data_IF_306714696131
#
_entry.id   IF_306714696131
#
_cell.length_a   1.000
_cell.length_b   1.000
_cell.length_c   1.000
_cell.angle_alpha   90.00
_cell.angle_beta   90.00
_cell.angle_gamma   90.00
#
_symmetry.space_group_name_H-M   'P 1'
#
loop_
_entity.id
_entity.type
_entity.pdbx_description
1 polymer ?
#
# COMPACT_ATOMS: atom_id res chain seq x y z
N UNK A 1 22.23 -21.36 27.00
CA UNK A 1 21.12 -22.78 26.41
C UNK A 1 19.96 -22.09 27.25
N UNK A 2 18.69 -21.79 26.63
CA UNK A 2 17.70 -22.05 27.35
C UNK A 2 16.67 -22.60 25.97
N UNK A 3 16.61 -23.74 27.09
CA UNK A 3 15.45 -24.71 26.42
C UNK A 3 13.97 -24.49 26.37
N UNK A 4 13.35 -24.35 25.53
CA UNK A 4 12.20 -24.40 25.36
C UNK A 4 11.85 -25.58 25.46
N UNK A 5 11.20 -26.39 26.46
CA UNK A 5 10.97 -27.75 25.64
C UNK A 5 9.72 -27.65 25.06
N UNK A 6 9.55 -28.01 24.38
CA UNK A 6 7.92 -28.74 23.18
C UNK A 6 8.04 -29.89 23.06
N UNK A 7 6.75 -29.57 24.66
CA UNK A 7 6.22 -31.29 25.11
C UNK A 7 5.76 -32.16 23.54
N UNK A 8 5.50 -32.00 22.80
CA UNK A 8 4.98 -32.34 21.71
C UNK A 8 5.99 -33.56 21.19
N UNK A 9 7.50 -33.52 20.90
CA UNK A 9 8.88 -34.06 20.22
C UNK A 9 8.66 -33.33 18.89
N UNK A 10 7.62 -32.56 17.90
CA UNK A 10 8.24 -31.97 16.71
C UNK A 10 8.90 -30.86 17.02
N UNK A 11 10.13 -31.02 16.01
CA UNK A 11 11.25 -30.55 16.06
C UNK A 11 10.94 -29.71 14.43
N UNK A 12 11.29 -28.20 13.77
CA UNK A 12 11.78 -27.70 12.90
C UNK A 12 13.34 -27.53 12.63
N UNK A 13 14.24 -28.20 12.19
CA UNK A 13 15.06 -28.05 12.01
C UNK A 13 16.11 -27.26 10.66
N UNK A 14 14.83 -26.80 9.83
CA UNK A 14 15.44 -26.13 8.60
C UNK A 14 14.38 -24.63 9.02
N UNK A 15 14.97 -23.60 9.29
CA UNK A 15 13.92 -22.23 8.90
C UNK A 15 14.53 -22.00 7.61
N UNK A 16 13.21 -21.09 6.79
CA UNK A 16 13.38 -20.66 5.59
C UNK A 16 13.26 -18.98 6.10
N UNK A 17 13.72 -17.78 5.32
CA UNK A 17 13.25 -17.05 5.19
C UNK A 17 11.99 -16.55 4.72
N UNK A 18 11.43 -15.37 5.13
CA UNK A 18 10.00 -14.92 3.69
C UNK A 18 10.91 -14.49 2.72
N UNK A 19 11.86 -13.68 2.60
CA UNK A 19 12.35 -13.84 1.43
C UNK A 19 12.61 -14.71 -0.03
N UNK A 20 13.53 -15.51 0.96
CA UNK A 20 13.84 -17.17 0.37
C UNK A 20 12.50 -17.94 0.37
N UNK A 21 11.31 -17.98 0.94
CA UNK A 21 9.93 -18.58 0.74
C UNK A 21 9.31 -18.24 -0.07
N UNK A 22 8.99 -16.81 -0.71
CA UNK A 22 8.85 -15.67 -1.74
C UNK A 22 9.21 -15.88 -3.12
N UNK A 23 10.86 -16.05 -3.07
CA UNK A 23 11.29 -16.20 -4.12
C UNK A 23 11.69 -17.98 -4.48
N UNK A 24 11.28 -18.83 -3.66
CA UNK A 24 10.93 -19.95 -3.85
C UNK A 24 9.57 -20.64 -4.69
N UNK A 25 8.54 -19.89 -4.00
CA UNK A 25 7.47 -20.15 -4.38
C UNK A 25 6.90 -18.98 -5.91
N UNK A 26 8.02 -17.85 -6.35
CA UNK A 26 8.08 -17.05 -7.27
C UNK A 26 6.93 -15.88 -7.37
N UNK A 27 5.98 -16.02 -5.60
CA UNK A 27 4.98 -15.43 -5.13
C UNK A 27 5.82 -13.96 -5.03
N UNK A 28 4.85 -12.74 -4.63
CA UNK A 28 4.54 -11.72 -3.94
C UNK A 28 4.18 -11.82 -2.61
N UNK A 29 4.88 -10.94 -1.60
CA UNK A 29 3.79 -10.73 -0.33
C UNK A 29 2.41 -10.07 -0.56
N UNK A 30 1.67 -10.51 -0.02
CA UNK A 30 0.38 -10.01 -0.41
C UNK A 30 -0.12 -8.27 0.25
N UNK A 31 1.26 -8.16 0.82
CA UNK A 31 0.72 -6.58 0.78
C UNK A 31 1.24 -6.04 0.39
N UNK A 32 2.54 -6.38 -0.76
CA UNK A 32 2.47 -5.71 -2.48
C UNK A 32 1.19 -5.60 -3.23
N UNK A 33 0.64 -6.84 -3.24
CA UNK A 33 -0.70 -7.57 -4.05
C UNK A 33 -1.57 -6.11 -3.21
N UNK A 34 -2.00 -6.44 -2.24
CA UNK A 34 -2.65 -4.95 -1.99
C UNK A 34 -2.36 -3.56 -2.24
N UNK A 35 -1.25 -3.47 -1.93
CA UNK A 35 -0.59 -2.25 -2.71
C UNK A 35 -1.37 -1.63 -4.18
N UNK A 36 -0.54 -2.69 -5.06
CA UNK A 36 -0.77 -2.62 -6.34
C UNK A 36 -2.37 -2.46 -6.35
N UNK A 37 -3.12 -3.59 -6.08
CA UNK A 37 -4.83 -3.60 -6.31
C UNK A 37 -5.60 -2.45 -5.41
N UNK A 38 -5.27 -1.69 -4.38
CA UNK A 38 -5.62 -0.23 -4.07
C UNK A 38 -5.27 0.76 -5.27
N UNK A 39 -3.91 0.91 -5.82
CA UNK A 39 -4.19 2.00 -6.41
C UNK A 39 -3.98 1.90 -7.85
N UNK A 40 -4.44 0.59 -8.23
CA UNK A 40 -5.50 -0.02 -9.62
C UNK A 40 -6.99 0.36 -9.25
N UNK A 41 -7.59 -0.07 -8.14
CA UNK A 41 -9.01 -0.05 -7.97
C UNK A 41 -9.05 2.45 -7.63
N UNK A 42 -7.80 2.77 -7.21
CA UNK A 42 -8.24 4.35 -7.13
C UNK A 42 -8.03 4.83 -8.49
N UNK A 43 -7.13 4.33 -9.35
CA UNK A 43 -7.11 5.14 -10.54
C UNK A 43 -8.04 4.47 -11.65
N UNK A 44 -9.02 3.53 -11.48
CA UNK A 44 -10.32 3.09 -12.15
C UNK A 44 -11.02 3.84 -11.39
N UNK A 45 -11.41 4.01 -10.27
CA UNK A 45 -12.22 5.42 -10.06
C UNK A 45 -12.71 6.55 -10.31
N UNK A 46 -10.98 7.36 -10.31
CA UNK A 46 -10.41 8.41 -10.94
C UNK A 46 -10.97 8.50 -12.68
N UNK A 47 -11.05 7.70 -13.23
CA UNK A 47 -11.41 7.29 -14.52
C UNK A 47 -12.92 7.46 -14.85
N UNK A 48 -13.51 7.65 -14.22
CA UNK A 48 -15.38 7.36 -14.30
C UNK A 48 -15.56 8.98 -13.65
N UNK A 49 -17.02 8.62 -14.51
CA UNK A 49 -17.74 10.28 -14.15
C UNK A 49 -17.85 10.42 -12.45
N UNK A 50 -17.93 11.60 -12.37
CA UNK A 50 -17.72 12.54 -10.94
C UNK A 50 -19.14 11.88 -10.30
N UNK A 51 -19.95 11.60 -11.06
CA UNK A 51 -21.43 11.07 -10.61
C UNK A 51 -21.49 9.47 -9.67
N UNK A 52 -20.19 8.80 -10.00
CA UNK A 52 -20.06 7.68 -9.35
C UNK A 52 -20.33 7.38 -7.50
N UNK A 53 -20.68 6.76 -7.20
CA UNK A 53 -20.53 7.00 -5.59
C UNK A 53 -19.35 6.83 -4.64
N UNK A 54 -18.29 6.36 -5.41
CA UNK A 54 -16.96 6.47 -5.16
C UNK A 54 -16.28 7.63 -4.77
N UNK A 55 -16.86 8.83 -5.63
CA UNK A 55 -16.19 10.09 -5.97
C UNK A 55 -16.89 10.74 -4.92
N UNK A 56 -18.51 10.74 -5.44
CA UNK A 56 -19.33 11.25 -3.63
C UNK A 56 -18.55 10.64 -2.48
N UNK A 57 -18.14 10.23 -2.09
CA UNK A 57 -17.49 9.25 -0.75
C UNK A 57 -16.57 9.67 -0.68
N UNK A 58 -15.49 10.18 -1.60
CA UNK A 58 -13.94 11.26 -1.62
C UNK A 58 -13.98 12.23 -1.06
N UNK A 59 -15.12 13.09 -2.30
CA UNK A 59 -15.77 14.18 -1.86
C UNK A 59 -16.20 14.53 -0.29
N UNK A 60 -17.21 13.63 0.23
CA UNK A 60 -17.55 13.79 1.67
C UNK A 60 -16.50 13.60 2.33
N UNK A 61 -15.42 12.42 2.55
CA UNK A 61 -14.34 12.37 3.19
C UNK A 61 -13.30 13.84 3.58
N UNK A 62 -13.39 14.64 2.28
CA UNK A 62 -12.61 15.89 2.13
C UNK A 62 -13.23 17.04 3.03
N UNK A 63 -14.55 17.02 2.94
CA UNK A 63 -14.84 17.94 3.30
C UNK A 63 -16.02 18.16 4.65
N UNK A 64 -15.68 16.81 4.98
CA UNK A 64 -15.62 16.51 6.92
C UNK A 64 -14.38 16.98 7.47
N UNK A 65 -14.91 17.86 7.93
CA UNK A 65 -13.43 18.30 9.10
C UNK A 65 -13.33 17.39 10.56
N UNK A 66 -14.44 17.02 10.97
CA UNK A 66 -14.57 16.40 12.13
C UNK A 66 -13.66 14.87 12.02
N UNK A 67 -12.49 15.32 12.40
CA UNK A 67 -12.26 13.53 12.53
C UNK A 67 -12.66 13.13 13.91
N UNK A 68 -12.82 11.87 13.85
CA UNK A 68 -13.87 11.08 15.23
C UNK A 68 -12.75 11.20 16.58
N UNK A 69 -13.00 11.57 17.02
CA UNK A 69 -12.33 11.03 18.62
C UNK A 69 -11.82 9.89 18.96
N UNK A 70 -10.88 9.02 18.79
CA UNK A 70 -10.05 8.00 19.26
C UNK A 70 -8.89 7.69 18.48
N UNK A 71 -8.72 6.18 18.21
CA UNK A 71 -7.89 5.69 16.88
C UNK A 71 -8.21 6.49 15.80
N UNK A 72 -6.87 6.88 14.88
CA UNK A 72 -7.16 7.19 14.10
C UNK A 72 -7.56 5.69 12.65
N UNK A 73 -9.01 6.31 12.61
CA UNK A 73 -9.10 5.05 11.42
C UNK A 73 -8.62 4.96 9.77
N UNK A 74 -7.68 3.47 9.54
CA UNK A 74 -7.16 3.84 8.28
C UNK A 74 -8.38 3.64 7.17
N UNK A 75 -8.36 4.66 6.77
CA UNK A 75 -9.55 4.85 5.73
C UNK A 75 -8.41 5.05 4.40
N UNK A 76 -9.27 4.86 3.27
CA UNK A 76 -8.44 4.86 1.43
C UNK A 76 -7.57 5.91 1.61
N UNK A 77 -7.95 7.80 1.97
CA UNK A 77 -7.34 8.85 1.81
C UNK A 77 -6.28 8.49 2.30
N UNK A 78 -6.22 8.29 3.97
CA UNK A 78 -5.26 8.68 4.49
C UNK A 78 -3.88 7.10 4.23
N UNK A 79 -4.73 6.06 3.63
CA UNK A 79 -3.54 5.13 3.46
C UNK A 79 -2.90 5.44 1.93
N UNK A 80 -4.27 6.03 1.42
CA UNK A 80 -3.21 6.48 -0.31
C UNK A 80 -2.27 7.54 -0.06
N UNK A 81 -2.09 8.65 0.78
CA UNK A 81 -1.39 9.47 1.18
C UNK A 81 -0.43 9.22 2.01
N UNK A 82 -0.28 8.11 2.86
CA UNK A 82 0.71 7.56 3.41
C UNK A 82 1.71 6.88 2.25
N UNK A 83 1.50 5.88 1.41
CA UNK A 83 2.07 5.49 0.06
C UNK A 83 2.55 6.44 -0.18
N UNK A 84 1.78 7.48 -0.73
CA UNK A 84 3.10 8.84 -1.45
C UNK A 84 3.84 8.95 -0.90
N UNK A 85 3.70 9.68 0.83
CA UNK A 85 4.87 10.09 1.41
C UNK A 85 6.20 8.89 1.18
N UNK A 86 5.70 7.94 1.61
CA UNK A 86 6.38 6.72 2.27
C UNK A 86 7.33 6.27 0.50
N UNK A 87 6.63 6.11 -0.12
CA UNK A 87 6.98 5.28 -1.25
C UNK A 87 7.33 6.29 -2.57
N UNK A 88 6.82 7.13 -2.34
CA UNK A 88 7.21 8.29 -4.15
C UNK A 88 7.61 9.53 -3.90
N UNK A 89 8.45 10.56 -3.85
CA UNK A 89 8.59 11.57 -3.25
C UNK A 89 8.35 12.89 -4.46
N UNK A 90 6.83 12.09 -5.24
CA UNK A 90 6.29 12.95 -5.94
C UNK A 90 5.50 14.34 -4.87
N UNK A 91 5.22 15.42 -5.26
CA UNK A 91 4.38 16.40 -5.11
C UNK A 91 3.16 16.11 -4.73
N UNK A 92 2.68 14.95 -4.96
CA UNK A 92 1.38 14.90 -5.11
C UNK A 92 0.82 13.96 -3.42
N UNK A 93 -0.39 15.03 -2.96
CA UNK A 93 -0.57 14.90 -1.69
C UNK A 93 -1.88 14.46 -1.71
N UNK A 94 -2.82 13.98 -0.88
CA UNK A 94 -4.02 13.68 -1.18
C UNK A 94 -5.00 14.49 0.43
N UNK A 95 -4.97 15.70 0.50
CA UNK A 95 -5.09 16.23 1.75
C UNK A 95 -6.42 16.82 1.53
N UNK A 96 -6.50 17.89 0.57
CA UNK A 96 -7.81 18.81 -0.09
C UNK A 96 -8.68 18.09 -1.26
N UNK A 97 -10.07 18.47 -1.27
CA UNK A 97 -10.82 18.15 -2.42
C UNK A 97 -10.03 18.95 -3.68
N UNK A 98 -8.96 19.55 -3.64
CA UNK A 98 -8.81 20.11 -4.82
C UNK A 98 -7.87 19.23 -5.38
N UNK A 99 -7.11 18.49 -4.31
CA UNK A 99 -5.47 17.61 -4.73
C UNK A 99 -6.09 16.50 -5.57
N UNK A 100 -7.18 15.63 -5.67
CA UNK A 100 -7.54 15.07 -6.45
C UNK A 100 -7.44 15.34 -7.99
N UNK A 101 -7.91 16.25 -8.50
CA UNK A 101 -7.50 16.81 -10.00
C UNK A 101 -6.59 16.94 -10.53
N UNK A 102 -5.43 16.71 -9.99
CA UNK A 102 -3.56 16.18 -10.09
C UNK A 102 -3.91 14.96 -10.34
N UNK A 103 -4.29 13.92 -9.75
CA UNK A 103 -4.43 12.43 -9.96
C UNK A 103 -5.04 12.19 -10.97
N UNK A 104 -6.11 12.93 -11.08
CA UNK A 104 -7.51 12.63 -12.44
C UNK A 104 -6.70 12.80 -13.57
N UNK A 105 -6.03 13.85 -13.95
CA UNK A 105 -4.99 14.19 -14.92
C UNK A 105 -4.53 12.76 -15.37
N UNK A 106 -3.24 12.48 -14.56
CA UNK A 106 -2.61 11.41 -14.48
C UNK A 106 -3.37 10.30 -14.54
N UNK A 107 -4.21 9.94 -14.32
CA UNK A 107 -5.13 8.79 -14.12
C UNK A 107 -5.79 8.70 -15.34
N UNK A 108 -6.49 9.31 -16.36
CA UNK A 108 -6.40 9.70 -17.72
C UNK A 108 -5.42 8.62 -18.56
N UNK A 109 -4.41 9.02 -18.52
CA UNK A 109 -3.56 8.66 -19.33
C UNK A 109 -2.64 7.53 -19.02
N UNK A 110 -3.33 6.48 -18.64
CA UNK A 110 -3.79 4.72 -18.50
C UNK A 110 -1.49 4.55 -18.60
N UNK A 111 -1.08 5.05 -19.52
CA UNK A 111 0.57 4.40 -19.75
C UNK A 111 1.05 5.23 -18.16
N UNK A 112 0.78 6.91 -18.03
CA UNK A 112 1.52 7.53 -17.17
C UNK A 112 0.83 7.02 -15.39
N UNK A 113 0.04 6.33 -15.52
CA UNK A 113 -0.69 5.88 -14.45
C UNK A 113 -0.23 4.49 -14.36
N UNK A 114 -0.15 3.56 -14.78
CA UNK A 114 0.64 2.23 -14.93
C UNK A 114 1.61 2.25 -14.42
N UNK A 115 2.65 3.31 -15.29
CA UNK A 115 4.15 3.74 -14.51
C UNK A 115 4.14 4.36 -13.16
N UNK A 116 3.17 5.03 -12.53
CA UNK A 116 3.25 5.66 -11.24
C UNK A 116 2.91 4.40 -10.64
N UNK A 117 1.91 3.31 -10.89
CA UNK A 117 1.80 2.07 -10.13
C UNK A 117 2.74 1.43 -10.07
N UNK A 118 4.15 1.24 -10.83
CA UNK A 118 4.75 0.72 -10.85
C UNK A 118 6.02 0.81 -10.29
N UNK A 119 6.27 2.13 -10.20
CA UNK A 119 7.34 2.89 -9.71
C UNK A 119 6.60 3.05 -7.81
N UNK A 120 5.50 3.17 -7.32
CA UNK A 120 5.09 2.78 -6.16
C UNK A 120 5.17 1.35 -5.47
N UNK A 121 5.41 0.50 -6.57
CA UNK A 121 5.84 -1.24 -6.11
C UNK A 121 7.65 -1.39 -5.89
N UNK A 122 7.57 -0.70 -7.13
CA UNK A 122 9.13 -1.18 -6.97
C UNK A 122 9.75 -0.40 -5.34
N UNK A 123 9.89 0.35 -5.08
CA UNK A 123 10.35 1.72 -4.12
C UNK A 123 9.39 1.26 -2.58
N UNK A 124 8.55 0.20 -3.00
CA UNK A 124 7.59 -0.33 -2.10
C UNK A 124 8.70 -2.01 -1.49
N UNK A 125 8.91 -2.31 -2.91
CA UNK A 125 10.00 -3.74 -3.16
C UNK A 125 11.30 -3.55 -2.23
N UNK A 126 12.03 -2.10 -2.73
CA UNK A 126 13.32 -1.61 -2.12
C UNK A 126 13.09 -1.61 -0.16
N UNK A 127 11.80 -0.54 0.17
CA UNK A 127 11.97 -0.23 1.31
C UNK A 127 11.97 -1.74 2.33
N UNK A 128 11.47 -3.00 1.47
CA UNK A 128 11.62 -4.40 2.34
C UNK A 128 12.80 -5.03 2.39
N UNK A 129 13.06 -4.85 1.34
CA UNK A 129 14.32 -5.67 0.93
C UNK A 129 15.54 -4.90 2.09
N UNK A 130 15.26 -3.83 2.85
CA UNK A 130 16.49 -3.13 4.14
C UNK A 130 16.09 -3.30 5.38
N UNK A 131 14.74 -4.00 5.28
CA UNK A 131 14.39 -4.77 6.69
C UNK A 131 15.37 -5.53 7.48
N UNK A 132 16.16 -5.55 8.28
CA UNK A 132 17.37 -6.06 9.27
C UNK A 132 16.69 -7.25 9.61
N UNK A 133 15.52 -7.57 10.00
CA UNK A 133 15.03 -9.19 10.35
C UNK A 133 15.39 -9.68 9.03
N UNK A 134 15.53 -9.58 7.78
CA UNK A 134 15.49 -10.62 6.92
C UNK A 134 17.34 -11.12 7.18
N UNK A 135 17.43 -10.61 7.92
CA UNK A 135 19.66 -11.10 7.96
C UNK A 135 19.26 -11.48 9.72
N UNK A 136 18.33 -11.37 10.66
CA UNK A 136 18.39 -12.00 11.70
C UNK A 136 17.79 -13.35 12.21
N UNK A 137 18.70 -14.31 12.12
CA UNK A 137 18.53 -15.75 12.35
C UNK A 137 20.27 -16.31 12.13
#
# INVERSE_FOLDING_TARGET
>A
MLSGANTLGIRYPTIISNASLYKKCREAPLSMQVLEARWRLFGHALRRDRNIPADKAMLFYFSDNKRARGRPQTTLPITLNNDLKKLVATKLELTTQTDLDTPRLIAEDRPKWNALVAEIRKTAEAARSDDPASGRL
#
